data_IF_867444927350
#
_entry.id   IF_867444927350
#
_cell.length_a   1.000
_cell.length_b   1.000
_cell.length_c   1.000
_cell.angle_alpha   90.00
_cell.angle_beta   90.00
_cell.angle_gamma   90.00
#
_symmetry.space_group_name_H-M   'P 1'
#
loop_
_entity.id
_entity.type
_entity.pdbx_description
1 polymer ?
#
# COMPACT_ATOMS: atom_id res chain seq x y z
N UNK A 1 -16.70 -29.08 13.21
CA UNK A 1 -15.91 -28.46 12.32
C UNK A 1 -17.01 -27.25 11.89
N UNK A 2 -16.65 -26.30 12.51
CA UNK A 2 -17.69 -25.09 11.77
C UNK A 2 -17.61 -24.53 9.94
N UNK A 3 -18.52 -24.96 9.79
CA UNK A 3 -18.62 -25.04 8.04
C UNK A 3 -18.36 -23.76 7.53
N UNK A 4 -17.08 -23.31 7.14
CA UNK A 4 -17.11 -21.93 6.04
C UNK A 4 -15.39 -21.90 6.58
N UNK A 5 -14.82 -21.80 7.83
CA UNK A 5 -13.55 -21.58 8.41
C UNK A 5 -12.26 -21.87 7.88
N UNK A 6 -11.21 -21.64 7.18
CA UNK A 6 -10.14 -22.16 6.11
C UNK A 6 -9.47 -22.38 7.37
N UNK A 7 -8.33 -23.35 6.73
CA UNK A 7 -6.87 -23.94 7.86
C UNK A 7 -6.03 -23.75 7.44
N UNK A 8 -4.68 -23.30 8.04
CA UNK A 8 -3.95 -22.67 7.62
C UNK A 8 -3.14 -23.30 6.22
N UNK A 9 -3.26 -24.18 6.41
CA UNK A 9 -2.76 -24.93 4.89
C UNK A 9 -3.43 -24.60 3.48
N UNK A 10 -5.20 -24.05 3.70
CA UNK A 10 -5.95 -23.72 3.08
C UNK A 10 -5.66 -21.94 2.18
N UNK A 11 -4.96 -21.42 4.03
CA UNK A 11 -5.09 -20.23 3.59
C UNK A 11 -3.59 -19.76 2.67
N UNK A 12 -2.62 -20.24 3.30
CA UNK A 12 -1.49 -20.25 2.09
C UNK A 12 -1.39 -20.85 0.85
N UNK A 13 -2.62 -21.81 0.85
CA UNK A 13 -2.79 -21.88 -0.63
C UNK A 13 -3.32 -20.94 -1.41
N UNK A 14 -4.19 -20.43 -0.81
CA UNK A 14 -5.08 -19.16 -1.51
C UNK A 14 -3.94 -17.90 -1.70
N UNK A 15 -2.65 -17.97 -0.94
CA UNK A 15 -2.21 -16.73 -0.74
C UNK A 15 -0.80 -17.23 -2.03
N UNK A 16 -1.41 -18.36 -2.39
CA UNK A 16 0.08 -18.81 -3.46
C UNK A 16 1.68 -19.09 -2.83
N UNK A 17 1.67 -19.27 -1.36
CA UNK A 17 2.61 -19.41 -0.37
C UNK A 17 3.05 -20.88 -0.11
N UNK A 18 4.31 -21.72 -0.67
CA UNK A 18 4.57 -22.56 -0.33
C UNK A 18 4.72 -23.36 1.06
N UNK A 19 5.70 -21.74 1.66
CA UNK A 19 6.43 -22.09 3.01
C UNK A 19 6.35 -20.84 3.74
N UNK A 20 5.58 -20.68 5.08
CA UNK A 20 5.87 -19.19 5.80
C UNK A 20 7.78 -18.85 5.79
N UNK A 21 7.87 -17.73 5.54
CA UNK A 21 10.20 -17.92 6.04
C UNK A 21 9.95 -17.75 7.71
N UNK A 22 11.44 -17.32 7.74
CA UNK A 22 11.51 -17.55 9.24
C UNK A 22 10.77 -16.77 9.89
N UNK A 23 10.83 -15.17 9.66
CA UNK A 23 10.27 -14.30 10.46
C UNK A 23 8.95 -14.78 11.04
N UNK A 24 7.92 -15.43 9.99
CA UNK A 24 6.50 -15.48 10.07
C UNK A 24 6.08 -16.74 10.85
N UNK A 25 7.31 -17.54 10.61
CA UNK A 25 7.15 -19.02 11.41
C UNK A 25 7.67 -18.83 13.11
N UNK A 26 8.73 -18.20 13.44
CA UNK A 26 8.94 -17.18 14.87
C UNK A 26 7.83 -16.42 15.15
N UNK A 27 7.08 -14.88 14.73
CA UNK A 27 5.92 -14.88 15.09
C UNK A 27 4.71 -15.29 15.65
N UNK A 28 4.29 -16.49 14.78
CA UNK A 28 3.38 -17.59 15.22
C UNK A 28 3.73 -18.08 16.35
N UNK A 29 5.30 -18.12 16.93
CA UNK A 29 5.31 -18.83 18.03
C UNK A 29 5.11 -18.42 19.42
N UNK A 30 5.94 -16.82 18.61
CA UNK A 30 5.99 -15.84 19.98
C UNK A 30 4.92 -14.82 19.99
N UNK A 31 4.00 -14.49 19.40
CA UNK A 31 2.56 -14.35 19.35
C UNK A 31 1.87 -15.01 20.05
N UNK A 32 1.58 -16.48 19.50
CA UNK A 32 1.16 -17.33 20.95
C UNK A 32 1.23 -16.84 22.40
N UNK A 33 2.97 -16.95 22.53
CA UNK A 33 2.78 -17.28 23.63
C UNK A 33 2.74 -15.97 24.25
N UNK A 34 3.05 -14.98 23.88
CA UNK A 34 3.06 -13.76 24.33
C UNK A 34 1.89 -12.54 24.55
N UNK A 35 1.57 -11.86 25.87
CA UNK A 35 0.04 -10.71 25.44
C UNK A 35 0.99 -9.38 24.94
N UNK A 36 2.36 -9.32 24.69
CA UNK A 36 2.98 -8.09 24.11
C UNK A 36 3.73 -8.64 23.17
N UNK A 37 3.87 -8.17 22.00
CA UNK A 37 5.07 -8.57 20.48
C UNK A 37 4.98 -7.16 20.27
N UNK A 38 6.54 -6.97 19.77
CA UNK A 38 7.33 -6.11 19.31
C UNK A 38 7.78 -6.63 17.95
N UNK A 39 7.17 -6.66 16.90
CA UNK A 39 8.00 -7.17 15.45
C UNK A 39 8.69 -5.88 14.78
N UNK A 40 9.71 -6.10 14.55
CA UNK A 40 10.82 -5.39 13.41
C UNK A 40 11.14 -6.38 12.72
N UNK A 41 11.13 -5.63 11.34
CA UNK A 41 11.21 -5.66 10.11
C UNK A 41 10.94 -4.83 8.69
N UNK A 42 12.15 -4.62 8.04
CA UNK A 42 12.14 -3.68 6.36
C UNK A 42 10.63 -4.46 6.35
N UNK A 43 10.47 -3.39 5.07
CA UNK A 43 8.88 -3.24 4.43
C UNK A 43 8.88 -4.27 3.59
N UNK A 44 8.32 -4.94 2.92
CA UNK A 44 8.20 -5.74 2.18
C UNK A 44 8.68 -7.08 2.54
N UNK A 45 8.64 -7.92 3.56
CA UNK A 45 9.11 -9.10 4.19
C UNK A 45 7.95 -9.95 4.66
N UNK A 46 6.72 -9.60 4.51
CA UNK A 46 6.01 -10.46 4.61
C UNK A 46 5.37 -9.87 6.13
N UNK A 47 5.25 -9.16 6.60
CA UNK A 47 4.68 -8.17 8.12
C UNK A 47 3.38 -9.28 8.68
N UNK A 48 2.84 -8.51 7.44
CA UNK A 48 1.34 -8.48 7.46
C UNK A 48 0.99 -10.01 7.25
N UNK A 49 1.29 -10.84 7.21
CA UNK A 49 0.99 -12.59 7.13
C UNK A 49 1.36 -12.84 8.37
N UNK A 50 2.40 -12.69 9.06
CA UNK A 50 3.24 -12.78 10.59
C UNK A 50 2.55 -12.74 11.31
N UNK A 51 1.89 -11.54 11.57
CA UNK A 51 0.65 -10.84 12.43
C UNK A 51 -0.67 -11.67 11.91
N UNK A 52 -0.80 -11.68 10.99
CA UNK A 52 -2.20 -12.35 10.63
C UNK A 52 -2.73 -13.78 10.94
N UNK A 53 -1.31 -14.41 10.56
CA UNK A 53 -1.66 -16.08 10.65
C UNK A 53 -2.14 -16.21 12.20
N UNK A 54 -1.45 -15.63 13.16
CA UNK A 54 -1.62 -16.27 14.47
C UNK A 54 -2.71 -15.61 15.33
N UNK A 55 -3.12 -14.36 14.85
CA UNK A 55 -4.32 -13.42 15.14
C UNK A 55 -5.67 -14.46 14.78
N UNK A 56 -5.30 -14.96 13.50
CA UNK A 56 -6.62 -16.03 12.73
C UNK A 56 -6.65 -16.90 13.87
N UNK A 57 -5.95 -17.92 14.16
CA UNK A 57 -5.62 -18.91 14.53
C UNK A 57 -6.53 -18.90 16.15
N UNK A 58 -6.80 -17.65 16.58
CA UNK A 58 -6.88 -17.03 17.79
C UNK A 58 -8.22 -16.91 17.72
N UNK A 59 -9.26 -16.65 16.80
CA UNK A 59 -10.50 -16.04 16.33
C UNK A 59 -11.07 -16.76 16.92
N UNK A 60 -12.59 -17.14 17.64
CA UNK A 60 -13.39 -18.05 17.88
C UNK A 60 -14.71 -17.65 17.10
N UNK A 61 -15.39 -19.07 16.20
CA UNK A 61 -16.01 -18.45 14.81
C UNK A 61 -17.55 -18.36 15.47
N UNK A 62 -17.81 -18.91 16.57
CA UNK A 62 -19.16 -18.65 17.53
C UNK A 62 -19.52 -17.22 17.78
N UNK A 63 -18.49 -16.41 17.68
CA UNK A 63 -19.28 -15.09 18.69
C UNK A 63 -18.77 -14.20 17.30
N UNK A 64 -20.03 -13.63 16.64
CA UNK A 64 -20.54 -13.07 15.79
C UNK A 64 -20.37 -11.36 16.38
N UNK A 65 -18.89 -11.31 16.39
CA UNK A 65 -18.76 -9.80 17.24
C UNK A 65 -17.36 -9.39 16.98
N UNK A 66 -16.58 -8.08 17.07
CA UNK A 66 -15.68 -7.97 16.86
C UNK A 66 -14.69 -8.35 17.84
N UNK A 67 -13.04 -9.26 16.92
CA UNK A 67 -12.73 -9.89 18.37
C UNK A 67 -11.20 -9.17 18.20
N UNK A 68 -10.66 -8.41 16.97
CA UNK A 68 -9.64 -7.82 16.69
C UNK A 68 -9.75 -6.94 16.11
N UNK A 69 -8.87 -5.80 16.23
CA UNK A 69 -8.48 -4.93 15.62
C UNK A 69 -6.91 -4.60 14.93
N UNK A 70 -7.11 -4.12 13.76
CA UNK A 70 -5.75 -3.51 13.32
C UNK A 70 -5.73 -2.43 12.83
N UNK A 71 -4.77 -1.55 13.50
CA UNK A 71 -4.19 0.10 13.28
C UNK A 71 -3.12 0.04 12.36
N UNK A 72 -3.77 1.47 11.36
CA UNK A 72 -2.72 1.14 10.05
C UNK A 72 -2.76 2.44 10.40
N UNK A 73 -1.54 4.02 10.52
CA UNK A 73 -1.43 5.01 10.52
C UNK A 73 -2.28 5.85 8.90
N UNK A 74 -2.04 5.09 7.70
CA UNK A 74 -2.59 5.72 6.54
C UNK A 74 -3.50 4.81 6.07
N UNK A 75 -4.66 5.53 5.33
CA UNK A 75 -5.78 4.95 4.43
C UNK A 75 -5.51 3.75 3.66
N UNK A 76 -4.54 3.86 3.13
CA UNK A 76 -3.92 2.73 1.74
C UNK A 76 -3.51 1.56 2.70
N UNK A 77 -2.50 1.78 3.63
CA UNK A 77 -1.78 0.40 4.66
C UNK A 77 -3.78 -0.37 5.20
N UNK A 78 -4.38 0.53 5.80
CA UNK A 78 -5.49 -0.47 6.25
C UNK A 78 -6.66 -0.75 5.20
N UNK A 79 -6.28 -0.23 3.92
CA UNK A 79 -6.92 -1.47 2.41
C UNK A 79 -6.30 -2.12 2.12
N UNK A 80 -5.05 -2.16 2.52
CA UNK A 80 -3.78 -3.23 1.81
C UNK A 80 -3.76 -4.38 2.82
N UNK A 81 -4.14 -4.05 4.13
CA UNK A 81 -4.30 -5.08 5.07
C UNK A 81 -5.54 -5.87 5.04
N UNK A 82 -6.50 -4.97 4.41
CA UNK A 82 -7.97 -5.68 4.86
C UNK A 82 -8.19 -6.49 3.12
N UNK A 83 -7.21 -6.24 2.64
CA UNK A 83 -7.26 -6.71 1.23
C UNK A 83 -6.48 -8.08 1.03
N UNK A 84 -5.52 -8.51 1.85
CA UNK A 84 -4.45 -9.43 2.52
C UNK A 84 -5.47 -10.30 3.28
N UNK A 85 -6.49 -9.64 4.19
CA UNK A 85 -7.47 -10.45 4.73
C UNK A 85 -8.03 -11.37 4.02
N UNK A 86 -8.87 -10.55 3.18
CA UNK A 86 -9.71 -10.80 1.85
C UNK A 86 -8.96 -12.21 0.96
N UNK A 87 -8.23 -11.90 0.81
CA UNK A 87 -7.41 -12.75 -0.45
C UNK A 87 -6.91 -13.81 -0.05
N UNK A 88 -6.61 -14.21 1.54
CA UNK A 88 -6.46 -15.19 2.41
C UNK A 88 -7.60 -16.18 2.78
N UNK A 89 -8.61 -15.57 2.97
CA UNK A 89 -9.98 -16.15 2.35
C UNK A 89 -10.39 -17.13 3.55
N UNK A 90 -10.07 -16.51 4.84
CA UNK A 90 -10.49 -17.34 6.49
C UNK A 90 -12.06 -17.65 6.73
N UNK A 91 -12.84 -17.08 5.81
CA UNK A 91 -14.14 -17.39 6.62
C UNK A 91 -14.70 -16.53 7.83
N UNK A 92 -13.56 -15.53 8.33
CA UNK A 92 -14.21 -14.36 9.06
C UNK A 92 -14.52 -13.00 8.60
N UNK A 93 -15.45 -12.55 8.65
CA UNK A 93 -15.72 -11.56 7.82
C UNK A 93 -14.99 -10.23 8.53
N UNK A 94 -14.07 -9.54 7.57
CA UNK A 94 -13.35 -8.58 7.49
C UNK A 94 -13.76 -6.99 6.95
N UNK A 95 -13.77 -6.29 7.75
CA UNK A 95 -14.30 -4.37 7.12
C UNK A 95 -13.03 -3.70 7.83
N UNK A 96 -12.99 -2.95 6.69
CA UNK A 96 -12.21 -1.90 6.94
C UNK A 96 -12.68 -0.22 6.79
N UNK A 97 -12.51 0.42 8.48
CA UNK A 97 -12.87 1.99 8.32
C UNK A 97 -11.55 3.20 8.37
N UNK A 98 -11.89 4.07 7.75
CA UNK A 98 -10.86 5.25 7.37
C UNK A 98 -11.64 7.13 7.20
N UNK A 99 -11.23 7.40 7.55
CA UNK A 99 -11.55 8.91 7.50
C UNK A 99 -12.12 9.11 5.73
N UNK A 100 -12.77 10.25 4.67
CA UNK A 100 -12.59 10.35 3.67
C UNK A 100 -14.04 9.90 3.24
N UNK A 101 -14.50 8.95 4.08
CA UNK A 101 -15.63 7.66 3.65
C UNK A 101 -16.96 8.11 4.54
N UNK A 102 -18.19 8.48 3.49
CA UNK A 102 -19.30 8.53 4.31
C UNK A 102 -19.45 7.86 6.05
N UNK A 103 -20.24 8.47 6.77
CA UNK A 103 -20.81 7.83 7.84
C UNK A 103 -21.75 6.86 7.90
N UNK A 104 -22.65 7.08 6.32
CA UNK A 104 -23.71 5.84 5.97
C UNK A 104 -23.28 5.04 5.73
N UNK A 105 -22.39 4.98 4.91
CA UNK A 105 -21.53 3.88 4.15
C UNK A 105 -20.58 2.79 5.32
N UNK A 106 -20.17 3.65 6.36
CA UNK A 106 -20.14 2.59 7.15
C UNK A 106 -20.56 2.07 8.43
N UNK A 107 -21.67 2.74 8.45
CA UNK A 107 -23.11 2.11 9.35
C UNK A 107 -23.37 0.85 8.55
N UNK A 108 -23.87 1.06 7.52
CA UNK A 108 -24.11 -0.13 6.70
C UNK A 108 -23.35 -1.37 6.48
N UNK A 109 -22.04 -1.05 6.47
CA UNK A 109 -20.75 -2.25 6.42
C UNK A 109 -20.65 -2.84 7.97
N UNK A 110 -21.19 -2.15 9.08
CA UNK A 110 -20.98 -2.17 10.51
C UNK A 110 -22.69 -3.31 10.50
N UNK A 111 -23.81 -3.17 9.99
CA UNK A 111 -24.92 -3.95 10.29
C UNK A 111 -24.78 -5.10 10.20
N UNK A 112 -23.76 -5.63 9.52
CA UNK A 112 -23.23 -6.93 9.62
C UNK A 112 -21.84 -7.27 10.24
N UNK A 113 -21.45 -7.07 11.18
CA UNK A 113 -20.67 -7.04 12.41
C UNK A 113 -19.30 -7.83 11.73
N UNK A 114 -18.26 -7.12 11.74
CA UNK A 114 -16.72 -8.21 11.27
C UNK A 114 -15.79 -8.48 12.16
N UNK A 115 -15.71 -9.83 12.18
CA UNK A 115 -14.81 -10.28 13.25
C UNK A 115 -13.53 -9.80 13.11
N UNK A 116 -13.04 -9.03 12.19
CA UNK A 116 -11.70 -8.95 12.26
C UNK A 116 -12.22 -6.88 11.46
N UNK A 117 -11.63 -6.13 11.86
CA UNK A 117 -11.74 -4.64 11.81
C UNK A 117 -10.60 -3.91 11.64
N UNK A 118 -10.20 -3.66 10.77
CA UNK A 118 -9.17 -2.52 10.21
C UNK A 118 -9.55 -1.49 9.95
N UNK A 119 -8.38 -0.52 10.57
CA UNK A 119 -9.06 0.97 10.17
C UNK A 119 -8.04 2.09 10.60
N UNK A 120 -7.81 3.50 10.45
CA UNK A 120 -7.06 4.10 10.75
C UNK A 120 -7.36 5.29 12.24
N UNK A 121 -6.59 5.61 13.41
CA UNK A 121 -6.53 6.04 14.30
C UNK A 121 -7.76 6.57 15.14
N UNK A 122 -8.03 7.73 14.05
CA UNK A 122 -8.92 8.19 14.03
C UNK A 122 -10.16 7.82 13.86
N UNK A 123 -10.30 7.26 12.83
CA UNK A 123 -11.66 6.27 12.58
C UNK A 123 -12.14 5.52 13.15
N UNK A 124 -11.61 4.43 13.93
CA UNK A 124 -11.30 3.68 14.80
C UNK A 124 -12.17 4.23 16.49
N UNK A 125 -11.32 5.35 16.61
CA UNK A 125 -11.67 5.91 17.96
C UNK A 125 -13.12 6.85 17.89
N UNK A 126 -13.63 7.11 16.12
CA UNK A 126 -14.85 8.12 16.20
C UNK A 126 -16.20 6.43 16.26
N UNK A 127 -15.65 5.44 15.79
CA UNK A 127 -16.50 4.25 16.09
C UNK A 127 -16.32 3.64 17.40
N UNK A 128 -15.84 3.71 17.93
CA UNK A 128 -16.01 3.33 19.85
C UNK A 128 -16.71 4.26 20.24
N UNK A 129 -16.14 5.64 19.96
CA UNK A 129 -16.91 6.38 20.64
C UNK A 129 -18.78 6.39 20.66
N UNK A 130 -18.83 5.90 19.05
CA UNK A 130 -20.20 6.07 18.73
C UNK A 130 -20.81 5.10 18.99
N UNK A 131 -19.87 3.90 19.41
CA UNK A 131 -20.74 2.77 20.18
C UNK A 131 -21.32 1.84 18.83
N UNK A 132 -20.61 2.17 17.62
CA UNK A 132 -20.71 1.07 16.25
C UNK A 132 -20.46 -0.60 16.57
N UNK A 133 -20.06 -0.69 17.42
CA UNK A 133 -19.29 -1.95 17.77
C UNK A 133 -19.49 -1.96 19.37
N UNK A 134 -19.55 -3.33 20.00
CA UNK A 134 -19.57 -3.90 20.97
C UNK A 134 -17.79 -4.08 21.21
N UNK A 135 -17.26 -3.70 22.22
CA UNK A 135 -15.71 -3.58 22.06
C UNK A 135 -15.65 -4.71 23.69
N UNK A 136 -16.71 -5.55 24.09
CA UNK A 136 -16.37 -5.85 25.20
C UNK A 136 -15.39 -7.77 24.58
N UNK A 137 -15.95 -8.32 23.28
CA UNK A 137 -15.34 -9.02 22.54
C UNK A 137 -13.89 -8.85 22.05
N UNK A 138 -13.40 -7.98 22.05
CA UNK A 138 -12.23 -7.60 21.53
C UNK A 138 -10.92 -8.10 22.04
N UNK A 139 -9.94 -8.90 21.90
CA UNK A 139 -8.91 -9.25 22.73
C UNK A 139 -7.70 -9.21 22.19
N UNK A 140 -7.79 -8.67 20.78
CA UNK A 140 -6.14 -8.60 20.12
C UNK A 140 -6.13 -7.12 19.43
N UNK A 141 -5.20 -6.19 19.78
CA UNK A 141 -4.45 -5.27 18.84
C UNK A 141 -3.45 -5.25 18.01
N UNK A 142 -3.59 -5.33 17.14
CA UNK A 142 -2.67 -4.63 16.16
C UNK A 142 -2.29 -3.10 16.21
N UNK A 143 -1.53 -2.82 16.24
CA UNK A 143 -0.78 -1.57 15.58
C UNK A 143 0.55 -1.32 14.83
N UNK A 144 0.39 -1.87 13.11
CA UNK A 144 1.02 -1.97 12.39
C UNK A 144 1.87 -0.49 12.36
N UNK A 145 2.75 -0.06 11.42
CA UNK A 145 3.33 0.46 11.66
C UNK A 145 3.73 1.93 12.51
N UNK A 146 3.61 0.94 13.57
CA UNK A 146 3.38 1.84 15.17
C UNK A 146 3.79 3.29 15.11
N UNK A 147 5.43 3.20 14.86
CA UNK A 147 6.66 4.76 14.80
C UNK A 147 5.93 5.90 14.24
N UNK A 148 5.27 5.31 12.82
CA UNK A 148 4.65 5.95 11.83
C UNK A 148 3.38 6.92 12.58
N UNK A 149 2.56 6.11 13.10
CA UNK A 149 1.47 6.56 13.92
C UNK A 149 1.41 7.42 15.03
N UNK A 150 2.86 7.39 15.57
CA UNK A 150 3.15 8.54 16.06
C UNK A 150 3.42 9.69 15.43
N UNK A 151 4.78 9.47 14.90
CA UNK A 151 4.92 10.72 13.77
C UNK A 151 3.91 11.81 13.09
N UNK A 152 2.54 11.30 13.20
CA UNK A 152 1.53 11.53 12.72
C UNK A 152 1.04 12.32 13.43
N UNK A 153 1.08 11.69 14.99
CA UNK A 153 0.38 12.80 15.43
C UNK A 153 -0.83 11.83 16.29
N UNK A 154 -1.08 10.66 16.06
CA UNK A 154 -2.26 9.80 16.24
C UNK A 154 -2.24 9.24 18.08
N UNK A 155 -1.25 9.92 18.98
CA UNK A 155 -1.16 9.32 19.93
C UNK A 155 -2.65 9.22 21.28
N UNK A 156 -3.11 10.76 20.59
CA UNK A 156 -4.67 10.75 21.63
C UNK A 156 -5.43 9.62 21.32
N UNK A 157 -5.44 9.26 19.99
CA UNK A 157 -6.60 8.03 19.17
C UNK A 157 -6.15 6.88 20.13
N UNK A 158 -4.67 6.61 19.83
CA UNK A 158 -4.15 5.31 20.18
C UNK A 158 -4.27 4.97 21.47
N UNK A 159 -4.46 6.33 22.88
CA UNK A 159 -4.90 6.16 24.00
C UNK A 159 -6.10 5.79 24.29
N UNK A 160 -7.42 6.88 23.23
CA UNK A 160 -8.61 6.64 23.51
C UNK A 160 -8.78 4.81 23.39
N UNK A 161 -8.09 4.62 22.00
CA UNK A 161 -8.82 3.47 21.38
C UNK A 161 -8.31 2.22 22.52
N UNK A 162 -7.03 2.30 23.51
CA UNK A 162 -6.65 1.05 24.60
C UNK A 162 -7.55 1.44 25.80
N UNK A 163 -7.75 2.29 26.34
CA UNK A 163 -9.05 2.63 27.14
C UNK A 163 -10.29 2.23 27.10
N UNK A 164 -10.51 2.04 25.66
CA UNK A 164 -11.89 1.99 25.38
C UNK A 164 -12.11 0.42 25.05
N UNK A 165 -11.03 -0.60 25.52
CA UNK A 165 -11.03 -1.96 25.25
C UNK A 165 -10.77 -2.95 26.79
N UNK A 166 -11.65 -2.95 27.50
CA UNK A 166 -11.66 -3.48 28.53
C UNK A 166 -11.34 -5.00 28.74
N UNK A 167 -11.44 -6.07 27.48
CA UNK A 167 -11.26 -7.46 27.34
C UNK A 167 -9.44 -7.73 26.70
N UNK A 168 -8.79 -6.59 26.31
CA UNK A 168 -7.88 -6.43 25.47
C UNK A 168 -6.68 -7.35 26.28
N UNK A 169 -6.20 -8.70 25.51
CA UNK A 169 -5.70 -9.49 26.24
C UNK A 169 -4.27 -9.60 25.54
N UNK A 170 -4.05 -9.22 24.42
CA UNK A 170 -2.81 -9.31 23.00
C UNK A 170 -2.74 -8.57 22.83
N UNK A 171 -1.60 -7.18 22.23
CA UNK A 171 -1.19 -5.98 21.70
C UNK A 171 0.16 -6.42 20.91
N UNK A 172 0.09 -6.64 19.29
CA UNK A 172 1.02 -6.40 18.60
C UNK A 172 1.48 -5.42 17.78
N UNK A 173 2.81 -5.13 18.21
CA UNK A 173 3.41 -3.33 17.50
C UNK A 173 4.33 -4.16 16.44
N UNK A 174 3.73 -3.57 15.36
CA UNK A 174 5.16 -3.58 14.31
C UNK A 174 6.03 -2.41 13.83
N UNK A 175 6.90 -2.58 13.51
CA UNK A 175 8.10 -1.35 12.97
C UNK A 175 8.92 -1.27 12.40
N UNK A 176 9.30 -0.83 11.08
CA UNK A 176 10.74 -1.16 10.56
C UNK A 176 11.38 -0.37 10.43
N UNK A 177 12.21 0.52 12.04
CA UNK A 177 12.79 1.33 12.03
C UNK A 177 13.37 0.33 13.82
N UNK A 178 14.65 0.64 13.76
CA UNK A 178 15.21 0.02 15.15
C UNK A 178 15.26 0.99 16.32
N UNK A 179 14.94 2.45 16.12
CA UNK A 179 15.17 3.88 17.38
C UNK A 179 13.66 3.40 17.74
N UNK A 180 13.00 2.52 18.07
CA UNK A 180 11.65 2.63 18.41
C UNK A 180 11.39 2.15 19.59
N UNK A 181 10.74 3.45 20.77
CA UNK A 181 10.67 3.25 21.72
C UNK A 181 9.16 3.05 22.02
N UNK A 182 8.88 1.95 22.60
CA UNK A 182 7.53 1.80 23.36
C UNK A 182 7.18 2.68 23.85
N UNK A 183 5.86 3.69 23.92
CA UNK A 183 5.15 4.25 24.72
C UNK A 183 4.65 3.82 26.05
N UNK A 184 4.70 4.59 26.98
CA UNK A 184 4.73 4.50 28.67
C UNK A 184 2.82 3.32 28.16
N UNK A 185 2.01 4.68 27.73
CA UNK A 185 0.87 3.95 27.52
C UNK A 185 0.14 3.03 26.85
N UNK A 186 0.98 2.05 25.75
CA UNK A 186 0.46 1.24 25.11
C UNK A 186 0.66 -0.17 26.38
N UNK A 187 1.06 -0.06 27.51
CA UNK A 187 1.55 -0.90 28.54
C UNK A 187 2.01 -2.63 28.11
N UNK A 188 2.93 -2.39 27.05
CA UNK A 188 3.32 -3.72 27.52
C UNK A 188 4.73 -3.50 28.22
N UNK A 189 4.10 -4.98 29.20
CA UNK A 189 5.38 -5.21 30.09
C UNK A 189 6.35 -6.49 29.66
N UNK A 190 7.61 -6.03 29.57
CA UNK A 190 8.24 -7.35 28.88
C UNK A 190 7.65 -8.29 27.51
N UNK A 191 7.61 -7.36 26.45
CA UNK A 191 6.84 -8.13 25.29
C UNK A 191 8.24 -9.21 24.45
N UNK A 192 7.42 -9.77 23.90
CA UNK A 192 8.27 -11.13 22.98
C UNK A 192 8.63 -10.05 22.04
N UNK A 193 9.92 -10.25 21.84
CA UNK A 193 10.41 -9.39 20.71
C UNK A 193 11.04 -10.25 19.68
N UNK A 194 10.42 -9.81 17.94
CA UNK A 194 11.14 -10.83 16.90
C UNK A 194 11.65 -9.59 16.07
N UNK A 195 12.90 -9.39 15.87
CA UNK A 195 13.76 -8.54 15.01
C UNK A 195 14.85 -9.35 14.01
N UNK A 196 14.16 -8.54 12.71
CA UNK A 196 14.53 -9.13 11.42
C UNK A 196 14.97 -7.94 10.53
N UNK A 197 15.31 -6.59 11.15
CA UNK A 197 15.79 -5.36 10.48
C UNK A 197 17.27 -5.76 9.66
N UNK A 198 18.39 -6.65 10.49
CA UNK A 198 19.21 -6.79 9.95
C UNK A 198 19.35 -7.86 8.76
N UNK A 199 18.49 -8.85 8.41
CA UNK A 199 18.71 -9.82 7.75
C UNK A 199 18.02 -9.82 6.73
N UNK A 200 17.35 -8.50 6.14
CA UNK A 200 16.90 -8.23 5.04
C UNK A 200 18.49 -7.54 4.11
N UNK A 201 19.31 -8.38 3.31
CA UNK A 201 19.85 -8.30 2.22
C UNK A 201 18.84 -7.24 1.53
N UNK A 202 18.86 -6.10 1.88
CA UNK A 202 18.32 -5.16 0.49
C UNK A 202 19.63 -4.70 -0.55
N UNK A 203 19.27 -5.52 -1.85
CA UNK A 203 20.07 -4.72 -3.09
C UNK A 203 19.69 -3.77 -3.65
N UNK A 204 19.74 -2.71 -2.09
CA UNK A 204 19.54 -1.44 -3.07
C UNK A 204 20.94 -0.89 -2.87
N UNK A 205 20.93 -0.10 -3.70
CA UNK A 205 22.08 1.08 -4.34
C UNK A 205 21.62 2.28 -3.85
N UNK A 206 22.85 3.16 -3.36
CA UNK A 206 22.09 4.40 -2.84
C UNK A 206 23.36 5.43 -3.82
N UNK A 207 22.87 6.11 -4.61
CA UNK A 207 23.95 7.30 -5.44
C UNK A 207 23.49 8.46 -5.29
N UNK A 208 24.25 9.03 -5.64
CA UNK A 208 24.13 10.75 -6.10
C UNK A 208 24.14 11.02 -7.37
N UNK A 209 23.04 11.79 -7.73
CA UNK A 209 22.81 12.53 -9.33
C UNK A 209 23.69 13.78 -9.27
N UNK A 210 24.72 14.27 -9.26
CA UNK A 210 25.15 16.00 -9.57
C UNK A 210 24.66 16.73 -10.56
N UNK A 211 23.97 17.77 -10.42
CA UNK A 211 23.03 18.22 -10.87
C UNK A 211 23.45 19.81 -11.14
N UNK A 212 23.31 20.21 -11.95
CA UNK A 212 23.44 22.02 -12.29
C UNK A 212 23.18 22.98 -11.64
N UNK A 213 22.40 23.79 -11.61
CA UNK A 213 21.71 24.59 -11.09
C UNK A 213 20.41 24.64 -11.19
N UNK A 214 19.64 24.29 -11.77
CA UNK A 214 18.38 24.00 -12.22
C UNK A 214 17.99 22.42 -12.19
N UNK A 215 17.45 22.22 -10.58
CA UNK A 215 16.82 20.44 -10.23
C UNK A 215 15.95 20.36 -11.50
N UNK A 216 15.18 21.04 -12.03
CA UNK A 216 14.22 20.08 -12.85
C UNK A 216 14.69 20.20 -14.00
N UNK A 217 15.70 20.47 -14.53
CA UNK A 217 16.44 19.97 -15.93
C UNK A 217 17.23 18.90 -15.51
N UNK A 218 17.98 19.06 -14.74
CA UNK A 218 18.72 18.26 -14.04
C UNK A 218 17.67 16.71 -13.58
N UNK A 219 16.63 16.74 -13.17
CA UNK A 219 15.82 15.83 -13.36
C UNK A 219 15.35 15.01 -14.73
N UNK A 220 14.97 16.10 -15.32
CA UNK A 220 14.23 15.46 -16.52
C UNK A 220 15.92 14.52 -17.61
N UNK A 221 16.81 14.99 -17.34
CA UNK A 221 18.06 14.25 -18.06
C UNK A 221 18.42 12.99 -16.80
N UNK A 222 18.65 13.41 -15.61
CA UNK A 222 18.28 12.04 -15.03
C UNK A 222 17.44 10.85 -15.02
N UNK A 223 15.95 11.37 -15.51
CA UNK A 223 14.89 10.91 -16.39
C UNK A 223 15.31 9.65 -17.62
N UNK A 224 15.57 10.38 -18.24
CA UNK A 224 16.07 10.09 -19.66
C UNK A 224 17.16 9.25 -19.78
N UNK A 225 18.59 9.22 -18.63
CA UNK A 225 19.14 8.69 -18.54
C UNK A 225 19.16 7.02 -17.79
N UNK A 226 17.92 7.24 -16.85
CA UNK A 226 17.61 6.00 -16.18
C UNK A 226 16.17 5.18 -17.65
N UNK A 227 15.89 5.84 -17.90
CA UNK A 227 15.04 5.15 -18.98
C UNK A 227 13.47 4.49 -19.01
N UNK A 228 12.97 4.28 -19.36
CA UNK A 228 11.32 4.17 -19.04
C UNK A 228 11.73 2.49 -18.39
N UNK A 229 11.95 3.18 -16.68
CA UNK A 229 11.43 2.05 -15.98
C UNK A 229 10.42 2.88 -14.35
N UNK A 230 9.67 1.83 -14.09
CA UNK A 230 8.64 2.45 -12.98
C UNK A 230 9.32 3.19 -11.85
N UNK A 231 9.64 4.41 -11.33
CA UNK A 231 9.66 5.04 -10.52
C UNK A 231 9.10 6.13 -9.53
N UNK A 232 9.48 5.68 -8.47
CA UNK A 232 9.10 6.83 -7.19
C UNK A 232 9.76 8.13 -7.34
N UNK A 233 9.42 9.39 -7.65
CA UNK A 233 9.97 10.75 -7.23
C UNK A 233 9.31 11.30 -6.30
N UNK A 234 9.95 11.57 -5.04
CA UNK A 234 10.00 11.73 -3.44
C UNK A 234 10.08 13.67 -3.58
N UNK A 235 9.02 14.14 -3.00
CA UNK A 235 9.12 15.64 -2.45
C UNK A 235 8.62 16.01 -0.88
N UNK A 236 9.08 16.98 -0.40
CA UNK A 236 8.73 16.66 1.04
C UNK A 236 7.22 17.68 0.65
N UNK A 237 7.20 18.94 -0.01
CA UNK A 237 5.80 19.56 -0.19
C UNK A 237 4.96 19.20 -1.42
N UNK A 238 4.24 19.88 -1.40
CA UNK A 238 2.85 19.71 -2.65
C UNK A 238 3.15 20.33 -3.29
N UNK A 239 3.62 21.72 -3.54
CA UNK A 239 3.69 22.98 -3.85
C UNK A 239 5.51 22.30 -5.02
N UNK A 240 6.62 21.70 -4.34
CA UNK A 240 7.38 21.13 -5.06
C UNK A 240 7.06 19.82 -6.32
N UNK A 241 5.72 19.12 -5.56
CA UNK A 241 5.61 18.27 -6.47
C UNK A 241 4.17 19.16 -8.25
N UNK A 242 3.82 20.27 -7.52
CA UNK A 242 2.97 21.45 -8.97
C UNK A 242 4.11 21.18 -9.44
N UNK A 243 4.96 22.32 -9.27
CA UNK A 243 5.84 22.21 -10.36
C UNK A 243 6.77 21.88 -10.96
N UNK A 244 6.96 20.37 -10.65
CA UNK A 244 7.76 19.04 -11.20
C UNK A 244 6.66 18.96 -12.29
N UNK A 245 5.22 18.74 -11.78
CA UNK A 245 4.67 18.09 -12.46
C UNK A 245 4.12 19.13 -13.77
N UNK A 246 4.09 19.87 -13.45
CA UNK A 246 3.73 21.33 -14.95
C UNK A 246 4.80 21.04 -15.69
N UNK A 247 6.24 21.10 -15.39
CA UNK A 247 7.93 20.78 -16.21
C UNK A 247 7.67 19.79 -16.62
N UNK A 248 7.68 18.53 -16.25
CA UNK A 248 7.50 17.27 -16.84
C UNK A 248 6.08 17.07 -17.99
N UNK A 249 5.04 17.88 -17.61
CA UNK A 249 3.93 17.75 -18.56
C UNK A 249 4.19 18.66 -19.77
N UNK A 250 4.56 19.68 -19.90
CA UNK A 250 5.29 20.31 -20.76
C UNK A 250 5.84 19.91 -21.66
N UNK A 251 7.12 18.53 -21.37
CA UNK A 251 7.64 17.71 -22.01
C UNK A 251 7.73 16.37 -22.76
N UNK A 252 5.91 16.37 -22.35
CA UNK A 252 5.02 15.07 -22.55
C UNK A 252 5.64 14.03 -21.92
N UNK A 253 5.99 13.94 -20.67
CA UNK A 253 6.54 12.91 -19.57
C UNK A 253 5.41 12.46 -18.71
N UNK A 254 4.63 11.21 -19.25
CA UNK A 254 3.24 10.86 -18.35
C UNK A 254 4.13 10.13 -16.73
N UNK A 255 2.92 11.28 -15.81
CA UNK A 255 3.32 10.79 -14.67
C UNK A 255 2.20 10.78 -13.44
N UNK A 256 1.68 10.18 -12.58
CA UNK A 256 0.97 10.35 -11.59
C UNK A 256 1.61 11.24 -10.19
N UNK A 257 0.38 11.77 -9.98
CA UNK A 257 0.54 12.91 -8.32
C UNK A 257 -0.23 11.52 -7.20
N UNK A 258 0.59 12.02 -6.18
CA UNK A 258 0.28 10.96 -4.91
C UNK A 258 0.80 11.79 -4.00
N UNK A 259 -0.80 12.89 -3.40
CA UNK A 259 -0.24 13.44 -1.93
C UNK A 259 -0.95 13.43 -1.10
N UNK A 260 -1.20 13.82 0.08
CA UNK A 260 -1.69 13.67 1.25
C UNK A 260 -3.42 14.22 1.07
N UNK A 261 -3.31 15.48 0.35
CA UNK A 261 -4.55 16.58 0.34
C UNK A 261 -5.21 16.01 -1.39
N UNK A 262 -5.13 15.11 -1.96
CA UNK A 262 -5.97 14.39 -3.05
C UNK A 262 -6.81 13.92 -2.44
N UNK A 263 -7.90 14.04 -2.90
CA UNK A 263 -9.12 13.19 -2.71
C UNK A 263 -8.68 11.91 -2.71
N UNK A 264 -9.48 11.02 -2.08
CA UNK A 264 -9.24 9.63 -1.86
C UNK A 264 -9.61 8.94 -3.33
N UNK A 265 -10.22 8.80 -3.87
CA UNK A 265 -10.41 8.59 -5.57
C UNK A 265 -9.34 8.84 -6.22
N UNK A 266 -8.33 10.27 -6.31
CA UNK A 266 -7.80 10.72 -6.96
C UNK A 266 -6.54 9.90 -6.96
N UNK A 267 -6.33 9.42 -5.49
CA UNK A 267 -5.07 8.57 -5.11
C UNK A 267 -5.30 7.27 -5.19
N UNK A 268 -6.20 6.72 -5.08
CA UNK A 268 -6.58 5.25 -5.82
C UNK A 268 -6.63 5.18 -7.32
N UNK A 269 -6.91 6.25 -8.19
CA UNK A 269 -6.48 6.22 -9.37
C UNK A 269 -5.27 6.45 -9.80
N UNK A 270 -4.57 7.05 -9.45
CA UNK A 270 -2.75 7.73 -9.47
C UNK A 270 -2.50 5.79 -8.98
N UNK A 271 -2.27 5.17 -7.93
CA UNK A 271 -1.99 3.81 -7.85
C UNK A 271 -2.50 2.68 -8.92
N UNK A 272 -3.80 3.00 -9.29
CA UNK A 272 -3.98 1.89 -10.12
C UNK A 272 -3.44 2.25 -11.91
N UNK A 273 -3.13 3.19 -12.13
CA UNK A 273 -3.04 3.45 -13.40
C UNK A 273 -0.90 3.57 -13.34
N UNK A 274 -0.32 3.59 -12.42
CA UNK A 274 0.61 3.51 -11.69
C UNK A 274 1.00 1.85 -12.26
N UNK A 275 0.19 0.94 -11.38
CA UNK A 275 0.11 -0.17 -11.52
C UNK A 275 -0.10 -0.92 -12.72
N UNK A 276 -0.79 -0.09 -13.54
CA UNK A 276 -1.34 -0.51 -14.73
C UNK A 276 -0.42 -0.64 -15.96
N UNK A 277 0.81 0.78 -15.39
CA UNK A 277 1.56 0.60 -16.04
C UNK A 277 1.14 1.79 -17.15
N UNK A 278 0.36 2.87 -17.25
CA UNK A 278 -0.24 3.66 -17.92
C UNK A 278 0.88 5.27 -17.68
N UNK A 279 1.02 5.33 -16.12
CA UNK A 279 1.89 5.92 -15.26
C UNK A 279 2.94 5.35 -14.96
N UNK A 280 4.35 5.53 -15.24
CA UNK A 280 5.97 4.93 -15.27
C UNK A 280 6.57 5.94 -13.74
N UNK A 281 5.92 6.76 -13.64
CA UNK A 281 6.29 7.68 -12.56
C UNK A 281 5.29 8.16 -11.91
N UNK A 282 5.33 8.13 -10.66
CA UNK A 282 5.02 8.62 -9.38
C UNK A 282 5.55 10.17 -8.98
N UNK A 283 4.88 10.97 -8.66
CA UNK A 283 5.38 11.97 -7.31
C UNK A 283 4.39 12.09 -6.66
N UNK A 284 5.40 11.93 -5.12
CA UNK A 284 4.77 11.76 -4.01
C UNK A 284 5.64 12.31 -2.75
N UNK A 285 4.80 12.60 -1.81
CA UNK A 285 5.12 13.13 -0.64
C UNK A 285 5.31 11.79 0.40
N UNK A 286 6.21 11.90 1.48
CA UNK A 286 6.39 10.58 2.56
C UNK A 286 5.05 10.00 3.16
N UNK A 287 4.20 11.16 3.29
CA UNK A 287 2.62 10.53 3.89
C UNK A 287 1.46 10.00 3.10
N UNK A 288 1.88 10.33 2.03
CA UNK A 288 0.64 9.12 0.77
C UNK A 288 1.47 8.04 0.49
N UNK A 289 3.28 8.08 0.66
CA UNK A 289 3.74 6.89 0.00
C UNK A 289 3.79 6.48 0.94
N UNK A 290 3.60 6.28 2.12
CA UNK A 290 3.63 5.13 2.97
C UNK A 290 2.45 4.06 2.91
N UNK A 291 2.87 3.28 3.13
CA UNK A 291 1.93 1.38 2.95
C UNK A 291 1.27 1.69 1.85
N UNK A 292 2.06 1.90 0.82
CA UNK A 292 1.66 1.88 -0.65
C UNK A 292 1.85 0.55 -1.25
N UNK A 293 1.27 -0.56 -1.78
CA UNK A 293 1.25 -1.22 -2.19
C UNK A 293 1.76 -1.58 -3.82
N UNK A 294 2.80 -1.12 -4.24
CA UNK A 294 3.58 -0.93 -5.73
C UNK A 294 4.46 -1.92 -5.82
N UNK A 295 4.06 -2.73 -6.84
CA UNK A 295 4.92 -3.94 -7.11
C UNK A 295 6.22 -3.27 -8.72
N UNK A 296 7.09 -3.72 -7.76
CA UNK A 296 8.31 -3.68 -9.12
C UNK A 296 8.80 -2.15 -9.03
N UNK A 297 8.65 -1.31 -8.34
CA UNK A 297 9.98 0.10 -8.26
C UNK A 297 10.82 -0.13 -8.53
N UNK A 298 11.17 0.07 -9.72
CA UNK A 298 12.89 0.07 -9.82
C UNK A 298 13.77 0.85 -9.70
N UNK A 299 13.49 2.19 -9.29
CA UNK A 299 13.83 3.31 -8.52
C UNK A 299 13.23 4.12 -7.94
N UNK A 300 13.92 4.83 -7.27
CA UNK A 300 13.90 5.80 -6.46
C UNK A 300 14.76 7.15 -6.79
N UNK A 301 14.06 8.11 -6.76
CA UNK A 301 14.57 9.79 -7.09
C UNK A 301 14.01 10.48 -5.77
N UNK A 302 15.30 11.21 -5.07
CA UNK A 302 15.12 12.12 -3.70
C UNK A 302 15.28 13.38 -4.33
N UNK A 303 14.06 13.94 -4.79
CA UNK A 303 14.30 15.31 -5.80
C UNK A 303 13.81 16.62 -4.41
N UNK A 304 13.92 16.14 -3.55
CA UNK A 304 14.00 16.50 -1.93
C UNK A 304 14.72 15.36 -0.90
N UNK A 305 15.50 15.87 -0.46
CA UNK A 305 15.96 14.98 0.84
C UNK A 305 14.82 15.44 2.08
N UNK A 306 14.50 13.91 2.52
CA UNK A 306 13.82 14.49 3.64
C UNK A 306 14.81 14.74 5.29
N UNK A 307 14.03 14.95 6.05
CA UNK A 307 14.59 15.75 7.51
C UNK A 307 15.24 15.00 8.21
N UNK A 308 14.52 13.51 7.89
CA UNK A 308 14.92 12.76 9.02
C UNK A 308 15.31 11.48 8.54
N UNK A 309 16.58 10.77 8.94
CA UNK A 309 16.82 9.16 8.33
C UNK A 309 16.19 8.35 8.20
N UNK A 310 15.14 8.05 9.35
CA UNK A 310 13.97 7.31 9.30
C UNK A 310 13.00 7.35 8.11
N UNK A 311 12.47 8.78 7.36
CA UNK A 311 12.15 9.24 6.06
C UNK A 311 12.61 8.41 5.09
N UNK A 312 13.85 8.64 4.82
CA UNK A 312 14.99 7.93 4.08
C UNK A 312 15.14 6.86 3.73
N UNK A 313 15.07 6.23 4.75
CA UNK A 313 15.15 4.86 5.23
C UNK A 313 13.54 3.95 4.74
N UNK A 314 12.88 4.81 4.77
CA UNK A 314 11.02 4.81 4.41
C UNK A 314 10.93 4.56 2.94
N UNK A 315 11.61 6.01 2.87
CA UNK A 315 11.08 6.26 0.99
C UNK A 315 11.94 4.87 0.58
N UNK A 316 12.79 4.77 0.58
CA UNK A 316 14.26 3.59 0.01
C UNK A 316 13.01 1.87 -0.07
N UNK A 317 12.79 1.84 1.10
CA UNK A 317 12.07 0.96 1.15
C UNK A 317 11.01 0.51 0.19
N UNK A 318 10.62 1.59 -0.57
CA UNK A 318 9.60 1.39 -1.55
C UNK A 318 10.38 0.69 -2.90
N UNK A 319 11.82 0.70 -2.92
CA UNK A 319 12.00 -0.26 -4.14
C UNK A 319 13.21 -1.31 -3.25
N UNK A 320 13.98 -2.49 -3.62
CA UNK A 320 14.54 -3.30 -3.51
C UNK A 320 14.04 -4.13 -3.00
N UNK A 321 12.39 -4.72 -3.35
CA UNK A 321 11.46 -5.34 -2.10
C UNK A 321 12.14 -6.35 -2.51
N UNK A 322 11.86 -7.45 -1.06
CA UNK A 322 12.44 -8.81 -1.13
C UNK A 322 13.53 -9.25 -2.20
N UNK A 323 13.69 -9.95 -2.63
CA UNK A 323 14.87 -10.78 -3.88
C UNK A 323 15.22 -9.64 -5.00
N UNK A 324 14.21 -8.61 -5.01
CA UNK A 324 14.64 -7.38 -6.51
C UNK A 324 15.65 -6.60 -6.07
N UNK A 325 16.39 -5.98 -7.28
CA UNK A 325 17.55 -4.79 -7.09
C UNK A 325 16.46 -3.83 -7.43
N UNK A 326 16.71 -2.98 -6.77
CA UNK A 326 16.64 -1.17 -6.90
C UNK A 326 17.50 -0.16 -6.68
N UNK A 327 17.73 0.93 -7.06
CA UNK A 327 18.03 2.02 -6.87
C UNK A 327 17.50 3.22 -6.19
N UNK A 328 18.60 3.78 -5.49
CA UNK A 328 17.72 4.98 -4.86
C UNK A 328 19.12 6.03 -5.15
N UNK A 329 18.06 7.54 -5.81
CA UNK A 329 19.38 8.22 -6.27
C UNK A 329 19.04 9.47 -5.53
N UNK A 330 19.65 10.54 -5.09
CA UNK A 330 19.59 11.48 -4.64
C UNK A 330 20.02 12.46 -5.40
N UNK A 331 19.25 13.45 -5.60
CA UNK A 331 19.65 14.62 -6.24
C UNK A 331 19.96 15.21 -6.33
N UNK A 332 21.55 16.32 -6.30
CA UNK A 332 22.25 17.16 -5.12
C UNK A 332 22.72 18.18 -6.32
N UNK A 333 22.78 19.51 -6.41
CA UNK A 333 22.91 20.72 -6.73
C UNK A 333 24.58 20.58 -6.17
N UNK A 334 25.36 20.38 -7.48
CA UNK A 334 26.84 21.15 -7.68
C UNK A 334 27.37 21.88 -6.42
N UNK A 335 28.17 21.42 -5.04
CA UNK A 335 28.33 22.56 -3.81
C UNK A 335 27.72 21.92 -3.02
N UNK A 336 26.07 21.59 -3.13
CA UNK A 336 25.26 21.63 -1.93
C UNK A 336 26.08 20.36 -0.80
N UNK A 337 25.75 20.77 0.48
CA UNK A 337 26.26 19.77 1.30
C UNK A 337 24.56 18.85 1.97
N UNK A 338 25.49 17.61 2.13
CA UNK A 338 24.16 16.87 2.74
C UNK A 338 24.10 16.69 4.12
N UNK A 339 22.82 16.15 4.00
CA UNK A 339 22.72 15.89 6.02
C UNK A 339 23.71 14.98 6.79
N UNK A 340 23.86 15.66 7.94
CA UNK A 340 24.68 14.49 8.67
C UNK A 340 24.37 12.90 8.57
N UNK A 341 23.29 13.03 8.21
CA UNK A 341 22.54 11.81 8.39
C UNK A 341 23.18 10.59 7.01
N UNK A 342 23.18 11.26 5.95
CA UNK A 342 23.73 10.69 4.95
C UNK A 342 25.14 10.15 4.74
N UNK A 343 25.63 9.02 4.22
CA UNK A 343 26.72 8.48 4.13
C UNK A 343 27.21 9.24 3.06
N UNK A 344 28.55 9.23 2.66
CA UNK A 344 29.41 9.26 1.52
C UNK A 344 28.51 8.78 0.32
N UNK A 345 28.11 9.63 -0.48
CA UNK A 345 27.31 8.35 -1.83
C UNK A 345 28.23 8.58 -3.02
N UNK A 346 28.36 7.23 -3.81
CA UNK A 346 28.65 7.07 -5.25
C UNK A 346 27.83 7.97 -6.11
N UNK A 347 29.22 8.39 -6.99
CA UNK A 347 28.02 9.09 -7.33
C UNK A 347 27.83 8.19 -9.17
N UNK A 348 26.21 8.88 -9.04
CA UNK A 348 26.00 7.72 -10.41
C UNK A 348 26.03 7.86 -12.08
N UNK A 349 26.64 6.34 -12.56
CA UNK A 349 27.09 7.15 -13.56
C UNK A 349 25.75 7.04 -14.91
N UNK A 350 25.27 8.20 -15.15
CA UNK A 350 23.98 8.02 -15.71
C UNK A 350 24.46 8.44 -17.70
N UNK A 351 25.17 7.76 -18.52
CA UNK A 351 25.81 8.15 -19.28
C UNK A 351 24.42 8.24 -20.65
N UNK A 352 23.96 8.85 -21.34
CA UNK A 352 23.50 8.67 -22.82
C UNK A 352 22.04 8.42 -22.55
N UNK A 353 21.33 8.89 -22.16
CA UNK A 353 19.89 9.12 -22.15
C UNK A 353 19.35 8.98 -23.40
N UNK A 354 18.12 8.05 -23.36
CA UNK A 354 17.01 7.81 -24.57
C UNK A 354 16.32 9.01 -24.43
N UNK A 355 15.51 9.16 -25.45
CA UNK A 355 14.40 9.43 -24.96
C UNK A 355 12.74 8.98 -25.00
N UNK A 356 12.45 9.46 -23.60
CA UNK A 356 11.60 8.61 -22.81
C UNK A 356 9.88 8.60 -23.70
N UNK A 357 9.81 7.49 -24.10
CA UNK A 357 8.62 7.03 -24.56
C UNK A 357 7.57 6.77 -24.20
N UNK A 358 6.51 7.54 -24.32
CA UNK A 358 5.13 7.77 -23.54
C UNK A 358 4.91 5.97 -23.89
N UNK A 359 4.34 5.71 -22.35
CA UNK A 359 4.28 4.40 -22.16
C UNK A 359 2.89 3.49 -23.22
N UNK A 360 2.58 2.51 -24.02
CA UNK A 360 1.96 1.62 -24.89
C UNK A 360 0.71 1.55 -24.02
N UNK A 361 0.58 1.54 -22.95
CA UNK A 361 -0.88 0.94 -21.76
C UNK A 361 -1.33 2.20 -21.93
N UNK A 362 -2.77 1.89 -21.41
CA UNK A 362 -3.36 3.05 -20.69
C UNK A 362 -4.69 2.10 -20.04
N UNK A 363 -5.34 2.76 -19.06
CA UNK A 363 -5.88 2.13 -18.26
C UNK A 363 -7.96 2.65 -18.18
N UNK A 364 -8.20 1.71 -18.83
CA UNK A 364 -9.89 1.67 -18.79
C UNK A 364 -10.39 1.53 -17.53
N UNK A 365 -12.16 2.47 -17.20
CA UNK A 365 -12.13 2.59 -15.97
C UNK A 365 -14.42 2.05 -16.47
N UNK A 366 -14.74 0.87 -15.78
CA UNK A 366 -15.61 0.02 -15.91
C UNK A 366 -16.24 0.18 -15.19
N UNK A 367 -17.73 0.88 -15.02
CA UNK A 367 -18.86 0.67 -14.17
C UNK A 367 -19.32 -0.91 -13.74
N UNK A 368 -19.02 -1.32 -12.53
CA UNK A 368 -19.21 -2.54 -12.43
C UNK A 368 -17.94 -3.04 -11.59
N UNK A 369 -18.32 -4.16 -10.65
CA UNK A 369 -17.32 -4.85 -9.84
C UNK A 369 -17.68 -6.18 -8.91
N UNK A 370 -17.60 -6.01 -7.92
CA UNK A 370 -17.53 -7.47 -6.93
C UNK A 370 -18.63 -7.41 -6.64
N UNK A 371 -19.29 -6.38 -6.54
CA UNK A 371 -21.25 -6.30 -6.15
C UNK A 371 -22.08 -6.39 -7.22
N UNK A 372 -21.43 -6.55 -8.48
CA UNK A 372 -22.41 -7.24 -9.72
C UNK A 372 -21.86 -8.70 -10.07
N UNK A 373 -21.32 -9.38 -9.22
CA UNK A 373 -20.66 -10.84 -9.26
C UNK A 373 -19.82 -11.02 -10.18
N UNK A 374 -19.14 -9.98 -11.03
CA UNK A 374 -18.11 -9.63 -12.18
C UNK A 374 -16.77 -10.11 -11.67
N UNK A 375 -16.15 -11.12 -12.56
CA UNK A 375 -14.65 -11.74 -11.79
C UNK A 375 -14.18 -11.11 -13.04
N UNK A 376 -12.70 -11.22 -13.12
CA UNK A 376 -11.54 -10.57 -13.91
C UNK A 376 -11.36 -11.58 -15.35
N UNK A 377 -11.93 -13.10 -15.35
CA UNK A 377 -12.64 -13.73 -16.61
C UNK A 377 -13.28 -13.16 -17.21
N UNK A 378 -14.67 -12.37 -16.94
CA UNK A 378 -15.52 -11.92 -17.02
C UNK A 378 -15.09 -10.79 -18.15
N UNK A 379 -14.41 -9.57 -17.37
CA UNK A 379 -13.62 -8.47 -18.01
C UNK A 379 -12.57 -8.75 -19.11
N UNK A 380 -12.11 -9.89 -19.14
CA UNK A 380 -10.84 -10.49 -19.53
C UNK A 380 -11.84 -10.68 -20.90
N UNK A 381 -12.62 -11.58 -20.94
CA UNK A 381 -13.75 -12.03 -21.72
C UNK A 381 -14.33 -11.17 -22.73
N UNK A 382 -14.66 -9.55 -21.98
CA UNK A 382 -15.02 -8.61 -22.59
C UNK A 382 -14.41 -8.17 -23.69
N UNK A 383 -12.91 -7.79 -23.72
CA UNK A 383 -12.15 -7.36 -24.10
C UNK A 383 -11.76 -8.25 -25.54
N UNK A 384 -11.54 -9.23 -25.21
CA UNK A 384 -11.01 -10.28 -25.85
C UNK A 384 -12.35 -10.96 -26.60
N UNK A 385 -13.53 -10.92 -26.68
CA UNK A 385 -14.25 -11.40 -27.17
C UNK A 385 -14.94 -10.71 -27.97
N UNK A 386 -15.35 -9.62 -27.17
CA UNK A 386 -16.36 -8.67 -28.32
C UNK A 386 -15.38 -7.26 -28.72
N UNK A 387 -14.12 -6.62 -28.17
CA UNK A 387 -13.24 -5.83 -28.87
C UNK A 387 -12.63 -6.45 -29.76
N UNK A 388 -12.41 -8.00 -29.55
CA UNK A 388 -11.18 -8.56 -30.74
C UNK A 388 -10.19 -8.51 -30.32
N UNK A 389 -9.33 -7.68 -29.06
CA UNK A 389 -8.02 -8.06 -28.58
C UNK A 389 -7.62 -9.14 -28.00
N UNK A 390 -6.35 -9.26 -28.60
CA UNK A 390 -5.31 -10.19 -28.37
C UNK A 390 -4.70 -10.69 -26.60
N UNK A 391 -4.96 -11.40 -26.07
CA UNK A 391 -4.36 -11.64 -24.58
C UNK A 391 -3.28 -10.58 -24.57
N UNK A 392 -1.85 -10.60 -25.43
CA UNK A 392 -1.32 -9.61 -24.47
C UNK A 392 -1.59 -8.08 -25.16
N UNK A 393 -2.42 -8.04 -25.75
CA UNK A 393 -3.20 -6.24 -25.56
C UNK A 393 -3.91 -6.15 -24.32
N UNK A 394 -4.17 -6.99 -23.29
CA UNK A 394 -4.86 -7.08 -22.38
C UNK A 394 -4.49 -7.16 -20.73
N UNK A 395 -3.67 -6.32 -20.08
CA UNK A 395 -2.63 -6.06 -19.26
C UNK A 395 -3.41 -6.49 -17.81
N UNK A 396 -3.10 -5.76 -16.55
CA UNK A 396 -3.67 -5.74 -15.18
C UNK A 396 -4.90 -5.53 -15.32
N UNK A 397 -5.88 -6.32 -14.43
CA UNK A 397 -7.32 -6.22 -14.25
C UNK A 397 -7.36 -5.90 -12.44
N UNK A 398 -7.95 -4.72 -12.48
CA UNK A 398 -8.46 -4.68 -10.74
C UNK A 398 -10.09 -4.70 -10.48
N UNK A 399 -10.06 -5.37 -9.80
CA UNK A 399 -11.91 -5.23 -9.76
C UNK A 399 -11.90 -4.93 -8.24
N UNK A 400 -12.62 -3.40 -8.26
CA UNK A 400 -13.39 -2.90 -6.60
C UNK A 400 -14.63 -3.43 -6.59
N UNK A 401 -15.27 -3.11 -5.47
CA UNK A 401 -16.48 -3.38 -5.45
C UNK A 401 -17.73 -2.94 -6.38
N UNK A 402 -17.61 -1.61 -6.83
CA UNK A 402 -18.66 -1.02 -7.44
C UNK A 402 -18.40 -1.00 -9.23
N UNK A 403 -16.64 -1.26 -9.56
CA UNK A 403 -15.96 -0.49 -10.10
C UNK A 403 -14.76 -1.45 -10.67
N UNK A 404 -14.28 -1.49 -12.02
CA UNK A 404 -13.10 -1.82 -12.47
C UNK A 404 -12.21 -1.49 -13.27
N UNK A 405 -11.42 -1.67 -13.52
CA UNK A 405 -9.93 -1.05 -14.05
C UNK A 405 -9.21 -1.94 -14.77
N UNK A 406 -9.01 -1.93 -16.08
CA UNK A 406 -8.35 -2.68 -16.96
C UNK A 406 -6.90 -1.65 -17.86
N UNK A 407 -5.86 -2.74 -17.68
CA UNK A 407 -5.02 -1.93 -18.68
C UNK A 407 -5.35 -2.68 -20.23
N UNK A 408 -5.12 -1.76 -20.75
CA UNK A 408 -5.16 -2.13 -22.04
C UNK A 408 -3.96 -1.50 -23.53
N UNK A 409 -3.60 -1.74 -24.26
CA UNK A 409 -2.79 -1.43 -25.36
C UNK A 409 -3.07 -0.25 -25.82
N UNK A 410 -2.45 0.52 -25.67
CA UNK A 410 -3.15 2.22 -26.13
C UNK A 410 -3.51 2.22 -27.41
N UNK A 411 -3.00 1.25 -28.69
CA UNK A 411 -3.19 1.33 -29.70
C UNK A 411 -4.89 0.83 -29.69
N UNK A 412 -5.21 0.57 -28.95
CA UNK A 412 -7.03 -0.42 -29.05
C UNK A 412 -7.54 0.59 -28.40
N UNK A 413 -7.74 1.17 -27.42
CA UNK A 413 -8.10 2.42 -27.07
C UNK A 413 -9.67 2.85 -27.60
N UNK A 414 -9.70 3.38 -28.89
CA UNK A 414 -10.67 3.65 -29.61
C UNK A 414 -11.68 2.45 -29.71
N UNK A 415 -10.66 1.88 -30.26
CA UNK A 415 -11.68 0.46 -30.90
C UNK A 415 -12.35 -0.38 -29.39
N UNK A 416 -11.44 -0.53 -28.59
CA UNK A 416 -12.08 -1.18 -27.11
C UNK A 416 -13.32 -0.55 -26.55
N UNK A 417 -13.12 0.92 -26.25
CA UNK A 417 -14.26 1.90 -25.58
C UNK A 417 -15.19 1.45 -26.92
N UNK A 418 -15.28 1.92 -27.99
CA UNK A 418 -16.64 1.84 -29.32
C UNK A 418 -17.24 0.43 -28.82
N UNK A 419 -16.58 -0.54 -29.01
CA UNK A 419 -17.02 -2.31 -28.63
C UNK A 419 -17.35 -2.40 -27.88
N UNK A 420 -16.81 -2.20 -26.30
CA UNK A 420 -17.41 -3.11 -24.76
C UNK A 420 -18.05 -1.60 -24.31
N UNK A 421 -18.51 -0.40 -24.73
CA UNK A 421 -19.37 0.84 -23.87
C UNK A 421 -21.06 0.44 -23.99
N UNK A 422 -21.48 0.75 -22.88
CA UNK A 422 -22.98 0.05 -23.02
C UNK A 422 -23.49 -1.30 -23.37
N UNK A 423 -22.43 -2.33 -23.12
CA UNK A 423 -22.34 -3.49 -23.13
C UNK A 423 -22.93 -4.29 -21.98
N UNK A 424 -23.31 -5.59 -21.96
CA UNK A 424 -23.67 -6.08 -20.66
C UNK A 424 -22.71 -7.55 -20.18
N UNK A 425 -22.32 -6.87 -19.29
CA UNK A 425 -21.00 -7.99 -18.63
C UNK A 425 -21.91 -8.97 -17.51
N UNK A 426 -22.25 -10.06 -17.18
CA UNK A 426 -23.59 -11.02 -16.87
C UNK A 426 -24.60 -9.82 -16.79
N UNK A 427 -25.23 -9.91 -15.87
CA UNK A 427 -26.59 -8.94 -15.16
C UNK A 427 -26.25 -7.57 -15.70
N UNK A 428 -25.03 -6.92 -15.21
CA UNK A 428 -25.26 -5.37 -15.18
C UNK A 428 -24.73 -4.57 -16.92
N UNK A 429 -25.54 -3.62 -16.94
CA UNK A 429 -24.68 -2.94 -18.00
C UNK A 429 -23.79 -1.64 -17.60
N UNK A 430 -22.68 -2.24 -18.53
CA UNK A 430 -21.68 -1.16 -17.66
C UNK A 430 -21.03 0.08 -19.22
N UNK A 431 -20.47 0.72 -18.34
CA UNK A 431 -19.81 1.86 -19.12
C UNK A 431 -18.42 1.67 -19.08
N UNK A 432 -17.77 1.93 -20.10
CA UNK A 432 -16.54 1.81 -20.39
C UNK A 432 -15.84 2.93 -20.71
N UNK A 433 -14.98 3.78 -20.22
CA UNK A 433 -13.88 5.18 -20.61
C UNK A 433 -12.70 4.79 -19.98
N UNK A 434 -11.96 6.05 -20.51
CA UNK A 434 -10.61 5.70 -20.15
C UNK A 434 -10.74 6.72 -18.65
N UNK A 435 -10.19 6.25 -17.79
CA UNK A 435 -9.97 6.53 -16.41
C UNK A 435 -9.21 7.53 -16.06
#
# INVERSE_FOLDING_TARGET
MISGIKTEAEILAKLEITKLNPMQLEAKEVIAKNEGTVLLSPTGTGKTVAFLMPLIAELNPEISQVQAIIIAPTRELAIQIEQVLRNMGTGYKTNVVYGGRSGSQDRRDMETRPTILVGTPGRVADHLRRGFFDAEHIKMLVLDEFDKSLEIGFEGEMIEILDSLPSLKKKILTSATQEFKVPAFVGLNNPGRINYLHEAVQKLEVKKIQVGNDLLEGLAESLKAIGNKPGIIFCNYKDTIAGISEYLTERNISHGLFYGRLEQIDRERALIKFRNGTHQLLLATDLAARGIDVPEIKFIIHYELPHREQEFTHRNGRTARMNAEGTAYVLVRKGALLPEYMPELESANLAGGKELKPSEWTTLYITGGKKDKISKGDIAGLFMKQAGLKPFEVGHIEIKLDATFVSIHKSQLKNAIAKTNNTRVKKKKVRVSEA
#
